data_IF_390414741379
#
_entry.id   IF_390414741379
#
_cell.length_a   1.000
_cell.length_b   1.000
_cell.length_c   1.000
_cell.angle_alpha   90.00
_cell.angle_beta   90.00
_cell.angle_gamma   90.00
#
_symmetry.space_group_name_H-M   'P 1'
#
loop_
_entity.id
_entity.type
_entity.pdbx_description
1 polymer ?
#
# COMPACT_ATOMS: atom_id res chain seq x y z
N UNK A 1 -28.16 -6.15 22.88
CA UNK A 1 -27.10 -5.50 21.65
C UNK A 1 -26.06 -5.55 22.69
N UNK A 2 -24.71 -6.35 21.45
CA UNK A 2 -23.55 -6.22 21.89
C UNK A 2 -22.85 -4.87 22.37
N UNK A 3 -22.12 -4.65 23.31
CA UNK A 3 -21.94 -3.31 24.22
C UNK A 3 -20.42 -3.26 23.37
N UNK A 4 -20.44 -2.47 22.04
CA UNK A 4 -19.24 -2.72 21.49
C UNK A 4 -17.99 -1.48 22.53
N UNK A 5 -17.32 -2.38 22.71
CA UNK A 5 -16.40 -2.33 23.99
C UNK A 5 -15.25 -0.80 23.71
N UNK A 6 -14.91 -0.78 22.27
CA UNK A 6 -14.37 0.75 21.68
C UNK A 6 -15.48 1.48 21.09
N UNK A 7 -15.71 2.27 21.46
CA UNK A 7 -16.12 3.52 20.89
C UNK A 7 -15.41 4.17 19.04
N UNK A 8 -16.35 3.73 18.23
CA UNK A 8 -15.64 4.55 16.86
C UNK A 8 -16.13 5.72 16.84
N UNK A 9 -15.25 6.89 16.25
CA UNK A 9 -15.36 8.12 15.95
C UNK A 9 -15.76 7.96 14.23
N UNK A 10 -16.76 8.56 13.89
CA UNK A 10 -17.37 8.88 12.38
C UNK A 10 -17.36 10.84 12.06
N UNK A 11 -16.34 10.84 11.00
CA UNK A 11 -15.98 12.14 10.60
C UNK A 11 -16.94 12.18 9.87
N UNK A 12 -17.84 13.80 9.51
CA UNK A 12 -18.95 14.15 8.80
C UNK A 12 -18.30 15.38 8.36
N UNK A 13 -18.55 15.35 6.82
CA UNK A 13 -18.03 17.06 6.32
C UNK A 13 -19.18 16.81 5.21
N UNK A 14 -19.62 18.38 5.58
CA UNK A 14 -20.45 18.48 4.72
C UNK A 14 -19.84 19.60 3.45
N UNK A 15 -20.39 18.98 1.93
CA UNK A 15 -19.85 19.67 1.04
C UNK A 15 -21.15 19.96 0.47
N UNK A 16 -20.43 20.91 -1.16
CA UNK A 16 -21.25 21.38 -1.89
C UNK A 16 -20.84 20.97 -3.51
N UNK A 17 -21.73 20.00 -3.74
CA UNK A 17 -21.91 19.49 -5.20
C UNK A 17 -21.87 20.80 -6.23
N UNK A 18 -20.67 20.62 -7.18
CA UNK A 18 -20.81 21.29 -8.37
C UNK A 18 -21.25 20.71 -9.50
N UNK A 19 -21.31 21.60 -10.44
CA UNK A 19 -22.22 20.88 -12.15
C UNK A 19 -21.04 20.21 -12.41
N UNK A 20 -20.13 20.18 -12.20
CA UNK A 20 -18.67 18.90 -13.19
C UNK A 20 -18.31 18.21 -12.25
N UNK A 21 -19.51 18.25 -11.44
CA UNK A 21 -19.13 16.79 -10.07
C UNK A 21 -17.90 16.88 -9.45
N UNK A 22 -17.28 18.27 -9.52
CA UNK A 22 -16.29 18.41 -8.25
C UNK A 22 -17.29 18.87 -6.85
N UNK A 23 -16.25 18.60 -5.66
CA UNK A 23 -16.70 19.44 -4.49
C UNK A 23 -16.34 20.69 -4.20
N UNK A 24 -17.37 21.33 -3.45
CA UNK A 24 -16.51 22.30 -2.64
C UNK A 24 -16.40 22.13 -0.64
N UNK A 25 -15.05 21.80 -0.19
CA UNK A 25 -14.71 21.20 1.00
C UNK A 25 -14.71 22.38 1.83
N UNK A 26 -15.17 22.94 3.14
CA UNK A 26 -14.91 23.86 3.77
C UNK A 26 -13.61 23.37 4.74
N UNK A 27 -12.72 24.69 4.57
CA UNK A 27 -11.39 24.45 5.38
C UNK A 27 -12.11 25.37 6.65
N UNK A 28 -12.05 24.63 7.75
CA UNK A 28 -12.22 25.37 9.20
C UNK A 28 -10.72 25.72 9.69
N UNK A 29 -9.23 25.13 8.83
CA UNK A 29 -8.33 25.81 9.16
C UNK A 29 -8.04 27.20 8.81
N UNK A 30 -8.17 27.59 6.95
CA UNK A 30 -8.35 28.32 6.14
C UNK A 30 -9.35 28.94 6.15
N UNK A 31 -10.55 28.96 7.18
CA UNK A 31 -12.00 29.77 5.98
C UNK A 31 -12.12 29.75 5.01
N UNK A 32 -11.77 29.33 3.83
CA UNK A 32 -11.82 29.20 2.80
C UNK A 32 -12.60 28.08 2.25
N UNK A 33 -13.18 27.58 1.20
CA UNK A 33 -13.59 26.46 0.33
C UNK A 33 -12.52 26.52 -0.67
N UNK A 34 -12.19 24.47 -0.44
CA UNK A 34 -11.38 23.98 -1.27
C UNK A 34 -12.15 23.17 -2.32
N UNK A 35 -11.72 23.00 -3.23
CA UNK A 35 -12.31 22.18 -4.79
C UNK A 35 -11.60 20.90 -4.63
N UNK A 36 -12.10 19.58 -4.58
CA UNK A 36 -11.88 18.45 -4.17
C UNK A 36 -12.70 17.48 -5.35
N UNK A 37 -12.09 16.43 -5.70
CA UNK A 37 -13.03 15.37 -6.64
C UNK A 37 -12.93 13.84 -6.19
N UNK A 38 -13.25 13.30 -4.64
CA UNK A 38 -12.67 12.46 -4.24
C UNK A 38 -13.47 11.33 -4.70
N UNK A 39 -14.51 11.37 -5.66
CA UNK A 39 -15.18 10.21 -6.68
C UNK A 39 -14.16 9.88 -7.97
N UNK A 40 -13.13 10.94 -8.26
CA UNK A 40 -11.95 10.78 -9.29
C UNK A 40 -11.37 9.72 -8.73
N UNK A 41 -10.78 9.80 -7.41
CA UNK A 41 -9.81 8.79 -6.71
C UNK A 41 -10.29 7.19 -6.31
N UNK A 42 -11.55 7.34 -5.72
CA UNK A 42 -12.27 6.33 -5.99
C UNK A 42 -12.13 5.68 -7.08
N UNK A 43 -12.49 6.03 -8.11
CA UNK A 43 -12.51 5.59 -9.67
C UNK A 43 -11.23 4.67 -9.95
N UNK A 44 -10.22 5.39 -9.95
CA UNK A 44 -8.50 5.46 -10.45
C UNK A 44 -8.52 4.20 -9.43
N UNK A 45 -8.52 3.80 -8.51
CA UNK A 45 -8.21 2.70 -7.36
C UNK A 45 -8.99 1.91 -7.40
N UNK A 46 -10.22 1.99 -8.15
CA UNK A 46 -11.18 0.56 -8.38
C UNK A 46 -10.34 0.07 -10.04
N UNK A 47 -10.58 1.07 -10.71
CA UNK A 47 -9.80 0.80 -12.23
C UNK A 47 -8.32 -0.08 -12.17
N UNK A 48 -7.63 0.40 -11.62
CA UNK A 48 -6.24 -0.32 -11.07
C UNK A 48 -6.07 -1.39 -10.40
N UNK A 49 -7.14 -1.64 -9.72
CA UNK A 49 -7.53 -3.28 -9.15
C UNK A 49 -8.15 -3.80 -9.96
N UNK A 50 -9.31 -3.82 -10.99
CA UNK A 50 -9.73 -4.79 -11.61
C UNK A 50 -8.89 -4.90 -12.40
N UNK A 51 -7.75 -4.39 -12.86
CA UNK A 51 -6.65 -4.34 -13.80
C UNK A 51 -5.51 -5.54 -12.80
N UNK A 52 -5.62 -5.18 -11.80
CA UNK A 52 -4.61 -5.98 -10.90
C UNK A 52 -4.72 -6.01 -9.80
N UNK A 53 -5.58 -7.26 -9.35
CA UNK A 53 -6.13 -7.42 -8.16
C UNK A 53 -5.32 -7.58 -6.84
N UNK A 54 -3.95 -7.45 -6.87
CA UNK A 54 -3.52 -6.69 -6.08
C UNK A 54 -3.00 -5.59 -5.22
N UNK A 55 -3.78 -4.75 -5.79
CA UNK A 55 -3.69 -3.23 -5.90
C UNK A 55 -3.97 -2.46 -5.01
N UNK A 56 -5.44 -2.71 -3.87
CA UNK A 56 -5.62 -2.69 -3.48
C UNK A 56 -5.12 -3.02 -1.84
N UNK A 57 -4.46 -4.55 -1.69
CA UNK A 57 -3.70 -5.12 -0.60
C UNK A 57 -2.78 -4.02 -0.57
N UNK A 58 -1.67 -4.27 -1.55
CA UNK A 58 -0.68 -3.54 -1.46
C UNK A 58 -0.66 -1.72 -1.09
N UNK A 59 -1.43 -1.16 -1.70
CA UNK A 59 -1.92 0.17 -1.25
C UNK A 59 -1.95 0.26 0.46
N UNK A 60 -2.97 -0.77 1.07
CA UNK A 60 -2.81 -1.04 2.50
C UNK A 60 -1.35 -1.23 3.48
N UNK A 61 -0.63 -2.15 2.61
CA UNK A 61 0.71 -2.37 2.98
C UNK A 61 1.33 -0.88 3.32
N UNK A 62 1.56 -0.26 2.34
CA UNK A 62 1.86 1.21 2.15
C UNK A 62 1.88 2.47 2.62
N UNK A 63 0.10 2.12 3.37
CA UNK A 63 -0.19 3.22 3.83
C UNK A 63 -0.02 2.56 5.34
N UNK A 64 0.71 1.61 5.95
CA UNK A 64 0.97 1.24 6.86
C UNK A 64 2.52 1.68 7.52
N UNK A 65 3.15 0.91 5.92
CA UNK A 65 4.93 1.36 5.87
C UNK A 65 5.06 2.73 6.51
N UNK A 66 4.61 3.53 5.44
CA UNK A 66 4.57 5.23 6.24
C UNK A 66 4.24 5.53 7.52
N UNK A 67 3.91 4.44 8.10
CA UNK A 67 3.55 5.17 9.58
C UNK A 67 4.67 4.96 10.78
N UNK A 68 5.88 4.20 10.22
CA UNK A 68 6.94 4.25 10.55
C UNK A 68 8.31 5.19 9.84
N UNK A 69 7.68 5.99 8.86
CA UNK A 69 8.65 6.61 8.64
C UNK A 69 8.85 7.88 9.65
N UNK A 70 10.00 8.50 9.70
CA UNK A 70 10.79 9.18 10.53
C UNK A 70 10.65 10.82 9.92
N UNK A 71 9.63 12.11 9.99
CA UNK A 71 9.57 13.04 9.68
C UNK A 71 9.16 14.06 9.88
N UNK A 72 9.24 14.78 10.16
CA UNK A 72 8.90 16.31 10.70
C UNK A 72 7.73 16.68 11.24
N UNK A 73 6.68 16.26 9.85
CA UNK A 73 5.27 16.37 9.33
C UNK A 73 4.88 14.92 9.25
N UNK A 74 3.63 14.86 9.64
CA UNK A 74 2.82 13.70 9.75
C UNK A 74 2.50 12.92 8.11
N UNK A 75 2.91 12.21 7.42
CA UNK A 75 2.76 11.64 6.33
C UNK A 75 1.25 11.16 5.93
N UNK A 76 0.55 12.18 5.41
CA UNK A 76 -0.76 11.17 5.19
C UNK A 76 -0.98 10.14 4.29
N UNK A 77 -2.30 9.31 4.83
CA UNK A 77 -2.44 8.33 3.53
C UNK A 77 -2.86 8.15 2.90
N UNK A 78 -3.51 9.99 2.34
CA UNK A 78 -3.80 10.20 0.88
C UNK A 78 -2.09 10.50 0.28
N UNK A 79 -1.09 10.75 0.06
CA UNK A 79 -0.18 10.59 -0.20
C UNK A 79 0.49 9.21 -0.30
N UNK A 80 0.07 8.37 0.12
CA UNK A 80 0.74 6.90 -0.43
C UNK A 80 0.12 6.49 -1.04
N UNK A 81 -1.39 6.86 -1.30
CA UNK A 81 -2.21 5.89 -2.21
C UNK A 81 -2.23 7.00 -3.56
N UNK A 82 -1.66 8.04 -3.68
CA UNK A 82 -1.84 8.69 -4.66
C UNK A 82 -0.44 8.46 -5.65
N UNK A 83 0.92 8.25 -4.84
CA UNK A 83 2.17 7.43 -4.88
C UNK A 83 2.04 6.12 -5.99
N UNK A 84 0.63 5.03 -5.02
CA UNK A 84 0.88 3.97 -5.47
C UNK A 84 -0.12 4.16 -6.71
N UNK A 85 -1.06 4.89 -6.90
CA UNK A 85 -1.59 5.12 -8.47
C UNK A 85 -0.68 5.53 -9.51
N UNK A 86 0.57 6.04 -9.23
CA UNK A 86 1.74 6.77 -10.23
C UNK A 86 2.60 5.61 -10.45
N UNK A 87 3.16 4.83 -9.27
CA UNK A 87 4.42 4.46 -9.71
C UNK A 87 3.84 2.62 -9.10
N UNK A 88 2.64 2.16 -8.84
CA UNK A 88 2.46 0.73 -9.24
C UNK A 88 2.34 0.51 -10.46
N UNK A 89 2.93 -1.31 -10.92
CA UNK A 89 2.75 -1.88 -11.89
C UNK A 89 1.36 -2.35 -11.68
N UNK A 90 0.78 -2.59 -13.16
CA UNK A 90 -0.88 -2.83 -13.02
C UNK A 90 -0.46 -4.47 -13.42
N UNK A 91 0.36 -5.03 -13.31
CA UNK A 91 0.76 -6.65 -13.16
C UNK A 91 1.61 -6.96 -12.43
N UNK A 92 2.27 -7.98 -12.72
CA UNK A 92 3.06 -8.88 -11.61
C UNK A 92 2.85 -9.93 -10.43
N UNK A 93 4.10 -9.95 -9.68
CA UNK A 93 4.15 -10.30 -8.91
C UNK A 93 4.14 -9.27 -7.27
N UNK A 94 3.35 -9.61 -6.22
CA UNK A 94 4.05 -8.28 -5.70
C UNK A 94 4.62 -8.22 -4.88
N UNK A 95 5.80 -8.74 -4.64
CA UNK A 95 7.65 -8.36 -4.23
C UNK A 95 8.18 -7.51 -5.03
N UNK A 96 7.64 -8.03 -6.62
CA UNK A 96 8.08 -7.31 -7.81
C UNK A 96 7.33 -5.81 -7.99
N UNK A 97 6.74 -5.78 -7.44
CA UNK A 97 5.68 -4.34 -7.47
C UNK A 97 6.03 -3.47 -6.19
N UNK A 98 6.58 -4.37 -5.00
CA UNK A 98 6.58 -2.86 -4.17
C UNK A 98 8.24 -2.82 -4.64
N UNK A 99 9.17 -3.86 -4.81
CA UNK A 99 10.22 -2.92 -5.38
C UNK A 99 10.47 -1.99 -6.35
N UNK A 100 9.21 -2.13 -7.52
CA UNK A 100 9.37 -1.35 -8.42
C UNK A 100 8.58 0.05 -7.93
N UNK A 101 7.67 0.14 -6.94
CA UNK A 101 7.06 1.20 -6.48
C UNK A 101 8.33 1.93 -5.43
N UNK A 102 8.81 1.25 -4.86
CA UNK A 102 10.05 2.09 -3.70
C UNK A 102 11.06 2.93 -4.69
N UNK A 103 11.62 2.35 -5.44
CA UNK A 103 12.23 3.21 -6.87
C UNK A 103 11.73 4.15 -7.32
N UNK A 104 10.42 3.87 -7.81
CA UNK A 104 9.85 5.11 -9.03
C UNK A 104 9.31 5.94 -7.95
N UNK A 105 8.79 5.85 -6.46
CA UNK A 105 7.95 6.68 -5.74
C UNK A 105 8.95 7.68 -5.44
N UNK A 106 10.57 7.20 -4.86
CA UNK A 106 11.72 7.99 -4.43
C UNK A 106 11.88 9.15 -5.75
N UNK A 107 11.81 8.66 -6.64
CA UNK A 107 11.64 9.91 -7.94
C UNK A 107 10.59 10.75 -7.74
N UNK A 108 9.65 9.82 -7.44
CA UNK A 108 8.63 10.77 -7.91
C UNK A 108 8.18 11.64 -6.66
N UNK A 109 8.46 11.46 -6.11
CA UNK A 109 8.19 12.22 -4.82
C UNK A 109 8.99 13.70 -4.15
N UNK A 110 10.05 13.88 -5.46
CA UNK A 110 10.33 15.03 -5.70
C UNK A 110 9.73 16.14 -6.52
N UNK A 111 9.09 15.63 -7.13
CA UNK A 111 8.42 16.66 -8.38
C UNK A 111 7.21 16.88 -7.73
N UNK A 112 6.54 16.71 -6.04
CA UNK A 112 5.64 16.86 -5.51
C UNK A 112 4.39 15.90 -5.56
N UNK A 113 3.78 15.62 -4.85
CA UNK A 113 2.63 15.11 -4.85
C UNK A 113 1.07 15.45 -5.05
N UNK A 114 0.76 15.68 -6.18
CA UNK A 114 -0.22 16.11 -6.78
C UNK A 114 -1.35 15.60 -6.83
N UNK A 115 -3.11 16.78 -6.56
CA UNK A 115 -4.59 15.84 -6.46
C UNK A 115 -4.54 15.67 -8.26
N UNK A 116 -4.65 13.85 -8.24
CA UNK A 116 -4.76 13.28 -9.49
C UNK A 116 -5.98 14.06 -10.31
N UNK A 117 -7.21 14.14 -9.57
CA UNK A 117 -8.08 15.31 -10.33
C UNK A 117 -7.33 16.63 -10.67
N UNK A 118 -6.57 17.32 -10.04
CA UNK A 118 -6.17 18.99 -10.64
C UNK A 118 -6.63 19.61 -9.96
N UNK A 119 -7.64 19.56 -8.67
CA UNK A 119 -8.45 20.76 -8.12
C UNK A 119 -7.82 21.19 -7.09
N UNK A 120 -6.78 20.61 -6.34
CA UNK A 120 -6.34 21.37 -5.32
C UNK A 120 -5.10 21.37 -4.91
N UNK A 121 -4.21 20.99 -5.85
CA UNK A 121 -2.84 21.37 -6.48
C UNK A 121 -2.01 20.46 -5.68
N UNK A 122 -0.90 20.28 -4.34
CA UNK A 122 0.06 19.66 -3.64
C UNK A 122 -0.98 19.05 -2.69
N UNK A 123 -1.31 17.77 -2.41
CA UNK A 123 -1.80 17.15 -1.39
C UNK A 123 -1.65 17.31 0.03
N UNK A 124 -0.31 17.64 0.04
CA UNK A 124 0.30 17.98 1.30
C UNK A 124 1.09 18.87 1.27
N UNK A 125 1.07 20.10 1.20
CA UNK A 125 2.09 21.09 1.00
C UNK A 125 3.27 21.22 2.15
N UNK A 126 2.81 20.82 3.56
CA UNK A 126 4.00 20.35 4.65
C UNK A 126 4.86 19.14 4.51
N UNK A 127 4.72 18.49 3.52
CA UNK A 127 5.18 17.09 3.27
C UNK A 127 6.66 17.57 3.50
N UNK A 128 7.31 16.93 3.66
CA UNK A 128 8.77 16.24 4.43
C UNK A 128 9.34 15.34 2.99
N UNK A 129 9.88 16.46 1.63
CA UNK A 129 9.68 15.71 0.38
C UNK A 129 11.14 14.82 0.94
N UNK A 130 12.11 15.36 1.49
CA UNK A 130 13.48 14.63 1.82
C UNK A 130 13.39 13.67 2.78
N UNK A 131 12.79 13.36 3.73
CA UNK A 131 12.35 12.28 4.68
C UNK A 131 12.05 11.07 4.11
N UNK A 132 10.48 11.59 3.22
CA UNK A 132 9.79 10.48 2.80
C UNK A 132 11.05 9.80 1.38
N UNK A 133 11.42 10.70 0.82
CA UNK A 133 12.63 10.23 -0.04
C UNK A 133 12.99 8.91 0.29
N UNK A 134 13.91 9.73 1.24
CA UNK A 134 15.17 8.47 1.94
C UNK A 134 14.68 7.44 2.34
N UNK A 135 13.59 7.32 3.04
CA UNK A 135 12.85 6.58 3.57
C UNK A 135 12.20 5.05 2.75
N UNK A 136 11.66 6.29 1.52
CA UNK A 136 11.95 5.22 0.09
C UNK A 136 12.82 4.64 -0.27
N UNK A 137 14.05 5.64 -0.78
CA UNK A 137 15.67 4.77 -1.50
C UNK A 137 15.41 3.20 -0.24
N UNK A 138 16.05 3.87 1.08
CA UNK A 138 15.89 2.66 2.53
C UNK A 138 15.42 1.23 1.83
N UNK A 139 13.81 1.46 1.92
CA UNK A 139 13.02 0.46 1.20
C UNK A 139 13.15 0.00 -0.11
N UNK A 140 13.82 0.87 -1.32
CA UNK A 140 14.10 -0.05 -2.35
C UNK A 140 15.26 -0.59 -2.27
N UNK A 141 16.66 -0.45 -1.19
CA UNK A 141 17.37 -0.84 -1.34
C UNK A 141 16.81 -2.52 -0.44
N UNK A 142 16.19 -2.50 0.78
CA UNK A 142 15.45 -3.23 1.26
C UNK A 142 14.72 -4.75 0.41
N UNK A 143 13.92 -4.00 -0.27
CA UNK A 143 12.90 -4.71 -1.45
C UNK A 143 13.68 -5.16 -2.61
N UNK A 144 15.44 -4.79 -2.86
CA UNK A 144 16.05 -5.37 -4.40
C UNK A 144 16.46 -6.93 -3.53
N UNK A 145 17.19 -6.55 -2.51
CA UNK A 145 17.82 -7.62 -1.34
C UNK A 145 16.65 -8.39 -1.01
N UNK A 146 15.88 -8.35 -0.51
CA UNK A 146 14.79 -9.33 -0.82
C UNK A 146 14.33 -10.08 -1.87
N UNK A 147 14.20 -9.48 -3.21
CA UNK A 147 14.21 -9.88 -4.27
C UNK A 147 15.11 -11.10 -4.92
N UNK A 148 16.12 -10.12 -4.47
CA UNK A 148 17.47 -11.13 -5.05
C UNK A 148 17.81 -12.04 -4.37
N UNK A 149 17.51 -12.19 -2.80
CA UNK A 149 17.12 -13.55 -1.89
C UNK A 149 16.32 -14.65 -2.60
N UNK A 150 14.92 -14.45 -2.56
CA UNK A 150 13.79 -15.09 -3.55
C UNK A 150 14.82 -15.72 -4.71
N UNK A 151 15.40 -14.74 -5.70
CA UNK A 151 15.61 -15.36 -6.72
C UNK A 151 16.81 -16.64 -6.58
N UNK A 152 17.40 -16.65 -5.78
CA UNK A 152 18.81 -17.47 -5.20
C UNK A 152 18.22 -18.83 -4.25
N UNK A 153 16.76 -18.65 -4.14
CA UNK A 153 16.39 -19.30 -3.39
C UNK A 153 16.05 -19.50 -1.62
N UNK A 154 16.92 -18.42 -1.47
CA UNK A 154 16.82 -17.87 -0.04
C UNK A 154 15.38 -17.32 0.49
N UNK A 155 14.48 -18.25 0.50
CA UNK A 155 13.18 -17.83 1.05
C UNK A 155 13.11 -17.32 2.37
N UNK A 156 14.09 -17.90 3.36
CA UNK A 156 13.99 -17.05 4.49
C UNK A 156 14.31 -16.23 4.86
N UNK A 157 16.12 -15.84 3.99
CA UNK A 157 16.47 -14.58 3.97
C UNK A 157 15.10 -13.53 3.32
N UNK A 158 14.65 -13.79 2.27
CA UNK A 158 14.08 -12.53 2.01
C UNK A 158 12.79 -12.49 3.05
N UNK A 159 12.29 -13.60 3.37
CA UNK A 159 11.31 -13.41 4.58
C UNK A 159 11.29 -12.50 5.83
N UNK A 160 12.73 -12.65 5.85
CA UNK A 160 13.58 -11.52 7.38
C UNK A 160 13.51 -10.21 6.86
N UNK A 161 13.78 -10.22 5.16
CA UNK A 161 14.80 -8.64 4.88
C UNK A 161 12.88 -7.84 4.50
N UNK A 162 11.39 -8.83 3.71
CA UNK A 162 10.87 -8.04 4.33
C UNK A 162 10.03 -7.67 5.50
N UNK A 163 10.11 -8.31 6.61
CA UNK A 163 10.23 -8.01 8.13
C UNK A 163 11.07 -7.04 8.33
N UNK A 164 11.82 -6.83 7.89
CA UNK A 164 12.69 -5.10 8.30
C UNK A 164 11.94 -4.09 8.00
N UNK A 165 11.72 -4.15 6.26
CA UNK A 165 10.93 -3.15 5.53
C UNK A 165 9.78 -2.84 6.61
N UNK A 166 9.03 -3.84 6.21
CA UNK A 166 7.70 -4.13 7.07
C UNK A 166 7.12 -4.46 8.56
N UNK A 167 7.93 -4.08 9.26
CA UNK A 167 8.09 -4.76 10.75
C UNK A 167 7.58 -5.51 11.75
N UNK A 168 7.42 -6.01 12.51
CA UNK A 168 7.74 -7.19 13.75
C UNK A 168 5.87 -7.89 13.23
N UNK A 169 4.96 -7.09 12.26
CA UNK A 169 3.70 -7.98 11.99
C UNK A 169 3.86 -8.63 10.92
N UNK A 170 5.20 -8.26 10.05
CA UNK A 170 5.01 -9.09 8.65
C UNK A 170 5.83 -10.66 9.35
N UNK A 171 4.92 -11.49 8.25
CA UNK A 171 5.51 -13.29 8.84
C UNK A 171 6.43 -12.94 8.92
N UNK A 172 7.12 -14.00 9.91
CA UNK A 172 8.61 -14.24 9.97
C UNK A 172 8.71 -15.79 9.19
N UNK A 173 9.68 -16.28 8.88
CA UNK A 173 10.27 -17.17 8.66
C UNK A 173 9.75 -18.56 9.82
N UNK A 174 8.83 -19.56 8.89
CA UNK A 174 8.15 -20.70 9.73
C UNK A 174 9.53 -21.45 10.61
N UNK A 175 9.81 -21.51 11.67
CA UNK A 175 10.32 -22.78 12.30
C UNK A 175 10.49 -23.57 12.06
N UNK A 176 11.49 -24.19 11.12
CA UNK A 176 11.66 -25.77 10.78
C UNK A 176 11.71 -26.28 12.02
N UNK A 177 10.94 -27.44 12.22
CA UNK A 177 10.81 -28.34 13.09
C UNK A 177 10.84 -29.58 12.39
N UNK A 178 12.06 -29.98 12.68
CA UNK A 178 12.85 -31.03 12.11
C UNK A 178 12.50 -31.58 10.69
N UNK A 179 13.04 -32.65 10.36
CA UNK A 179 13.21 -33.23 8.52
C UNK A 179 11.66 -33.38 8.30
N UNK A 180 11.09 -32.53 6.87
CA UNK A 180 9.58 -32.98 6.68
C UNK A 180 9.52 -34.35 6.51
N UNK A 181 8.35 -34.95 7.54
CA UNK A 181 8.23 -36.72 7.03
C UNK A 181 7.73 -36.76 5.90
N UNK A 182 8.27 -37.77 4.93
CA UNK A 182 7.77 -38.09 3.56
C UNK A 182 6.53 -38.08 3.81
N UNK A 183 5.85 -37.35 2.61
CA UNK A 183 4.58 -37.45 2.11
C UNK A 183 3.87 -38.80 2.02
N UNK A 184 2.96 -39.09 2.78
CA UNK A 184 2.65 -39.96 2.86
C UNK A 184 1.65 -40.39 1.35
N UNK A 185 1.77 -41.48 0.73
CA UNK A 185 1.50 -41.72 -0.45
C UNK A 185 0.32 -41.64 -0.32
N UNK A 186 -0.88 -40.88 -1.29
CA UNK A 186 -1.61 -40.59 -1.44
C UNK A 186 -2.90 -41.96 -1.89
N UNK A 187 -3.82 -42.32 -1.44
CA UNK A 187 -4.32 -43.30 -1.27
C UNK A 187 -5.19 -43.20 -3.05
N UNK A 188 -4.68 -44.50 -3.97
CA UNK A 188 -5.34 -44.41 -5.54
C UNK A 188 -6.45 -44.79 -4.68
N UNK A 189 -7.50 -44.43 -5.51
CA UNK A 189 -9.04 -44.14 -5.35
C UNK A 189 -9.49 -45.57 -6.42
N UNK A 190 -9.06 -46.49 -6.01
CA UNK A 190 -9.79 -47.91 -7.37
C UNK A 190 -11.25 -48.07 -7.42
N UNK A 191 -11.78 -47.42 -8.57
CA UNK A 191 -13.73 -47.17 -8.31
C UNK A 191 -13.61 -48.83 -8.73
N UNK A 192 -15.08 -49.08 -7.73
CA UNK A 192 -15.27 -50.50 -7.31
C UNK A 192 -16.10 -50.89 -8.58
N UNK A 193 -16.08 -51.54 -9.25
CA UNK A 193 -17.44 -52.06 -10.13
C UNK A 193 -18.63 -51.78 -9.39
N UNK A 194 -19.64 -51.25 -9.84
CA UNK A 194 -20.83 -51.32 -9.34
C UNK A 194 -21.40 -53.01 -10.29
N UNK A 195 -21.58 -54.02 -9.61
CA UNK A 195 -22.40 -55.00 -9.42
C UNK A 195 -23.81 -55.05 -9.75
#
# INVERSE_FOLDING_TARGET
PPEYEHPFTVDVMPVVRQADNSLLIPSTRTRQWSTANPEYLIEQVRLHHEDWSFFRPIVRVLKNWRTGVTSETRIKSLVMEVLALQCLPRSGSRPEALRQFFTAAAVQVNLGVEDPAGHCGLIQPDLDTAALRDALLDAADLADRACDQAARNDTDGAQRTWQELFGPDFPAPAKRTGPRAPAAPVPLITDSPQG
#
